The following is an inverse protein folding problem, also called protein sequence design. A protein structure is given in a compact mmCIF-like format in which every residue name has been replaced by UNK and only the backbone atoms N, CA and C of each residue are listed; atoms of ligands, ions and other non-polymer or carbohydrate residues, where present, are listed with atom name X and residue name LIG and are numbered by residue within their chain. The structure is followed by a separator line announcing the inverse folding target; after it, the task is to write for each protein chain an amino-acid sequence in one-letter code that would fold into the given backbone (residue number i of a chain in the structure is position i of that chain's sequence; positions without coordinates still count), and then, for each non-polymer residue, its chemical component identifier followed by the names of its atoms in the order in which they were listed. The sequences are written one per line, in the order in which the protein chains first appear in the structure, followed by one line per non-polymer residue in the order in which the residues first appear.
data_IF_803036961544
#
_entry.id   IF_803036961544
#
_cell.length_a   1.000
_cell.length_b   1.000
_cell.length_c   1.000
_cell.angle_alpha   90.00
_cell.angle_beta   90.00
_cell.angle_gamma   90.00
#
_symmetry.space_group_name_H-M   'P 1'
#
loop_
_entity.id
_entity.type
_entity.pdbx_description
1 polymer ?
#
# COMPACT_ATOMS: atom_id res chain seq x y z
N UNK A 1 -15.17 9.43 -28.11
CA UNK A 1 -14.89 10.25 -27.21
C UNK A 1 -13.90 9.80 -25.97
N UNK A 2 -13.05 10.60 -25.96
CA UNK A 2 -11.99 9.99 -24.82
C UNK A 2 -12.33 10.73 -23.72
N UNK A 3 -12.88 10.41 -22.40
CA UNK A 3 -12.55 11.10 -21.46
C UNK A 3 -11.26 11.56 -20.79
N UNK A 4 -11.26 12.72 -20.89
CA UNK A 4 -9.74 12.72 -20.17
C UNK A 4 -9.52 12.24 -18.59
N UNK A 5 -9.27 11.32 -18.12
CA UNK A 5 -8.80 10.96 -16.86
C UNK A 5 -7.93 12.21 -15.84
N UNK A 6 -8.93 13.00 -15.25
CA UNK A 6 -8.00 13.61 -14.82
C UNK A 6 -6.11 13.21 -13.59
N UNK A 7 -6.17 12.49 -13.76
CA UNK A 7 -5.05 11.44 -12.54
C UNK A 7 -4.70 10.01 -13.60
N UNK A 8 -3.57 9.68 -14.05
CA UNK A 8 -3.01 9.01 -14.75
C UNK A 8 -2.37 7.80 -13.81
N UNK A 9 -2.10 8.64 -12.50
CA UNK A 9 -1.16 7.49 -11.19
C UNK A 9 -1.82 8.35 -9.89
N UNK A 10 -2.49 7.35 -9.07
CA UNK A 10 -2.01 7.72 -7.56
C UNK A 10 -1.33 6.59 -7.04
N UNK A 11 -0.30 8.35 -6.15
CA UNK A 11 0.74 8.43 -5.48
C UNK A 11 0.49 7.95 -3.87
N UNK A 12 0.66 7.26 -2.97
CA UNK A 12 0.35 7.25 -1.65
C UNK A 12 1.87 7.02 -0.98
N UNK A 13 2.04 8.72 -0.75
CA UNK A 13 3.02 9.07 0.09
C UNK A 13 2.46 8.91 1.82
N UNK A 14 3.74 8.67 2.47
CA UNK A 14 3.53 7.68 4.03
C UNK A 14 4.56 8.53 4.96
N UNK A 15 4.38 7.90 5.81
CA UNK A 15 5.34 8.10 7.72
C UNK A 15 4.28 6.85 8.74
N UNK A 16 4.75 6.86 9.62
CA UNK A 16 3.78 6.09 10.94
C UNK A 16 2.28 6.09 10.36
N UNK A 17 2.43 7.58 10.55
CA UNK A 17 0.67 8.19 10.74
C UNK A 17 -0.25 7.95 9.89
N UNK A 18 0.22 7.19 8.49
CA UNK A 18 -0.32 6.52 7.54
C UNK A 18 -1.28 5.02 8.03
N UNK A 19 -0.40 4.89 8.85
CA UNK A 19 -0.97 2.95 9.70
C UNK A 19 -2.00 3.51 10.65
N UNK A 20 -2.55 4.91 10.87
CA UNK A 20 -3.55 4.55 11.92
C UNK A 20 -5.33 5.03 10.47
N UNK A 21 -4.56 6.42 9.99
CA UNK A 21 -5.74 6.79 9.05
C UNK A 21 -5.90 6.44 7.10
N UNK A 22 -5.06 5.48 7.04
CA UNK A 22 -4.93 5.21 5.46
C UNK A 22 -6.05 3.98 5.71
N UNK A 23 -6.11 3.11 6.62
CA UNK A 23 -7.23 1.83 6.97
C UNK A 23 -8.60 2.47 7.19
N UNK A 24 -8.63 3.80 6.99
CA UNK A 24 -10.11 4.27 7.14
C UNK A 24 -10.35 5.53 5.94
N UNK A 25 -9.59 5.77 5.05
CA UNK A 25 -9.57 6.69 4.41
C UNK A 25 -10.42 6.49 3.06
N UNK A 26 -11.58 6.74 3.30
CA UNK A 26 -12.70 5.89 2.12
C UNK A 26 -12.95 6.96 1.10
N UNK A 27 -12.44 8.42 1.32
CA UNK A 27 -12.23 9.32 -0.23
C UNK A 27 -11.05 9.40 -0.86
N UNK A 28 -10.34 8.91 -0.25
CA UNK A 28 -8.82 8.43 -0.88
C UNK A 28 -8.97 6.75 -1.65
N UNK A 29 -9.46 5.86 -0.89
CA UNK A 29 -10.16 4.62 -1.72
C UNK A 29 -10.82 5.01 -2.89
N UNK A 30 -11.88 5.93 -3.02
CA UNK A 30 -12.69 6.11 -4.38
C UNK A 30 -11.72 6.53 -5.24
N UNK A 31 -10.87 7.48 -5.09
CA UNK A 31 -9.74 8.07 -5.74
C UNK A 31 -8.51 7.19 -6.37
N UNK A 32 -8.25 6.32 -5.66
CA UNK A 32 -7.44 5.37 -6.19
C UNK A 32 -8.29 4.19 -6.78
N UNK A 33 -9.56 3.49 -6.23
CA UNK A 33 -9.91 2.57 -7.16
C UNK A 33 -10.61 2.91 -8.52
N UNK A 34 -10.53 4.88 -8.66
CA UNK A 34 -10.89 4.89 -10.07
C UNK A 34 -9.94 4.74 -10.75
N UNK A 35 -8.87 5.52 -10.43
CA UNK A 35 -7.22 5.40 -11.14
C UNK A 35 -7.64 4.48 -12.14
N UNK A 36 -7.01 3.33 -10.37
CA UNK A 36 -6.43 1.98 -10.75
C UNK A 36 -7.67 1.48 -11.76
N UNK A 37 -9.23 1.52 -12.17
CA UNK A 37 -10.01 0.88 -12.60
C UNK A 37 -10.14 1.45 -14.46
N UNK A 38 -9.80 2.50 -14.13
CA UNK A 38 -9.75 3.94 -15.45
C UNK A 38 -8.19 3.32 -16.34
N UNK A 39 -7.55 2.55 -15.29
CA UNK A 39 -5.94 2.16 -16.27
C UNK A 39 -5.01 2.69 -15.72
N UNK A 40 -4.84 3.28 -15.10
CA UNK A 40 -4.12 4.04 -14.39
C UNK A 40 -3.11 3.25 -13.37
N UNK A 41 -2.01 3.70 -12.68
CA UNK A 41 -0.88 3.37 -11.79
C UNK A 41 -1.47 3.36 -10.40
N UNK A 42 -1.57 2.32 -9.77
CA UNK A 42 -1.95 2.91 -8.07
C UNK A 42 -0.19 2.28 -7.48
N UNK A 43 0.09 3.26 -6.63
CA UNK A 43 0.83 3.44 -6.13
C UNK A 43 1.11 3.98 -4.62
N UNK A 44 2.67 2.90 -4.02
CA UNK A 44 2.52 3.84 -2.34
C UNK A 44 4.26 3.56 -2.33
N UNK A 45 4.72 3.84 -1.28
CA UNK A 45 5.97 3.77 -0.45
C UNK A 45 5.75 3.78 0.89
N UNK A 46 6.69 2.83 1.47
CA UNK A 46 6.70 3.02 3.29
C UNK A 46 5.93 2.42 3.46
N UNK A 47 5.19 3.15 4.37
CA UNK A 47 3.64 3.00 5.34
C UNK A 47 2.67 3.43 4.34
N UNK A 48 2.60 3.54 3.17
CA UNK A 48 1.54 4.37 2.11
C UNK A 48 0.89 2.84 1.67
N UNK A 49 1.50 1.61 1.48
CA UNK A 49 0.90 0.18 1.09
C UNK A 49 -0.14 0.34 2.20
N UNK A 50 -0.55 1.13 3.61
CA UNK A 50 -1.55 0.83 4.44
C UNK A 50 -2.85 1.08 3.74
N UNK A 51 -2.77 2.06 2.62
CA UNK A 51 -3.73 1.78 2.01
C UNK A 51 -4.96 1.18 0.77
N UNK A 52 -4.19 -0.26 0.44
CA UNK A 52 -4.15 -0.45 -0.50
C UNK A 52 -5.35 -2.17 0.19
N UNK A 53 -5.35 -2.09 1.22
CA UNK A 53 -6.35 -2.89 1.69
C UNK A 53 -8.29 -2.67 1.85
N UNK A 54 -8.05 -1.07 1.33
CA UNK A 54 -9.39 -0.51 1.53
C UNK A 54 -9.41 -0.44 -0.10
N UNK A 55 -8.49 -0.40 -0.79
CA UNK A 55 -8.84 -0.08 -2.42
C UNK A 55 -9.27 -0.65 -3.28
N UNK A 56 -10.46 -1.07 -3.49
CA UNK A 56 -11.40 -2.25 -4.02
C UNK A 56 -11.42 -1.79 -5.76
N UNK A 57 -11.23 -2.78 -6.40
CA UNK A 57 -11.65 -3.39 -7.75
C UNK A 57 -13.63 -3.01 -7.93
N UNK A 58 -13.84 -2.31 -8.97
CA UNK A 58 -15.37 -2.22 -8.32
C UNK A 58 -15.63 -3.07 -9.61
N UNK A 59 -15.44 -4.31 -10.71
CA UNK A 59 -15.56 -5.16 -11.32
C UNK A 59 -15.68 -6.72 -9.92
N UNK A 60 -14.26 -6.76 -9.52
CA UNK A 60 -14.45 -8.09 -8.57
C UNK A 60 -14.83 -7.66 -7.01
N UNK A 61 -15.24 -6.55 -6.61
CA UNK A 61 -15.34 -6.00 -5.55
C UNK A 61 -14.56 -6.57 -4.25
N UNK A 62 -13.21 -6.91 -4.94
CA UNK A 62 -12.10 -7.38 -3.86
C UNK A 62 -11.17 -6.63 -4.16
N UNK A 63 -9.93 -6.12 -3.10
CA UNK A 63 -8.76 -4.91 -2.98
C UNK A 63 -8.01 -5.36 -4.19
N UNK A 64 -7.45 -4.29 -4.53
CA UNK A 64 -6.54 -4.54 -6.52
C UNK A 64 -5.54 -5.08 -6.09
N UNK A 65 -4.79 -5.39 -4.33
CA UNK A 65 -3.88 -6.08 -4.39
C UNK A 65 -3.62 -7.71 -4.04
N UNK A 66 -5.51 -8.24 -4.24
CA UNK A 66 -5.17 -9.54 -4.54
C UNK A 66 -4.93 -10.90 -5.19
N UNK A 67 -3.97 -11.59 -4.96
CA UNK A 67 -2.92 -12.07 -5.85
C UNK A 67 -1.85 -11.16 -6.42
N UNK A 68 -1.19 -10.04 -5.69
CA UNK A 68 -0.52 -9.46 -6.30
C UNK A 68 0.60 -9.19 -5.46
N UNK A 69 1.89 -8.80 -5.79
CA UNK A 69 3.03 -8.90 -5.40
C UNK A 69 3.04 -7.27 -4.88
N UNK A 70 3.35 -7.24 -3.49
CA UNK A 70 3.69 -5.84 -2.89
C UNK A 70 4.66 -5.65 -1.68
N UNK A 71 5.22 -4.56 -1.74
CA UNK A 71 6.08 -4.50 -0.39
C UNK A 71 5.70 -2.74 -0.03
N UNK A 72 6.32 -2.48 1.09
CA UNK A 72 6.64 -2.00 1.71
C UNK A 72 7.18 -1.63 3.28
N UNK A 73 7.20 -0.60 4.17
CA UNK A 73 7.70 -0.68 5.47
C UNK A 73 7.42 -1.97 6.18
N UNK A 74 8.74 -2.87 6.26
CA UNK A 74 9.20 -4.06 6.93
C UNK A 74 8.74 -4.13 8.44
N UNK A 75 8.11 -5.39 8.61
CA UNK A 75 7.74 -5.58 10.13
C UNK A 75 9.14 -5.54 10.50
N UNK A 76 10.00 -6.19 9.91
CA UNK A 76 11.78 -6.25 10.51
C UNK A 76 12.37 -4.90 10.83
N UNK A 77 11.70 -3.75 10.02
CA UNK A 77 12.47 -2.40 10.25
C UNK A 77 11.57 -1.31 11.25
N UNK A 78 10.57 -2.23 11.73
CA UNK A 78 9.63 -1.49 12.66
C UNK A 78 10.38 -1.96 13.92
N UNK A 79 11.06 -3.24 14.33
CA UNK A 79 11.58 -3.87 15.39
C UNK A 79 12.36 -3.70 15.51
N UNK A 80 13.57 -3.17 14.43
CA UNK A 80 14.90 -2.84 14.51
C UNK A 80 14.80 -1.04 15.06
N UNK A 81 14.14 -0.41 14.84
CA UNK A 81 14.00 0.91 14.97
C UNK A 81 13.44 1.12 16.37
N UNK A 82 13.02 0.03 17.34
CA UNK A 82 11.89 -0.39 18.72
C UNK A 82 10.99 0.95 18.37
N UNK A 83 10.14 0.76 17.63
CA UNK A 83 8.88 1.29 17.57
C UNK A 83 7.78 0.62 17.49
N UNK A 84 7.91 -1.03 16.95
CA UNK A 84 7.05 -2.14 16.77
C UNK A 84 5.88 -2.12 17.82
N UNK A 85 6.27 -1.92 18.88
CA UNK A 85 5.09 -2.23 20.63
C UNK A 85 4.48 -1.12 20.22
N UNK A 86 5.09 -0.29 20.13
CA UNK A 86 3.73 1.44 19.97
C UNK A 86 2.99 1.23 18.43
N UNK A 87 3.51 0.61 17.18
CA UNK A 87 2.17 0.20 16.71
C UNK A 87 1.44 -0.82 17.28
N UNK A 88 1.60 -1.67 18.05
CA UNK A 88 0.87 -3.04 18.26
C UNK A 88 -0.03 -2.22 19.23
N UNK A 89 0.21 -1.12 20.50
CA UNK A 89 -0.05 -0.44 21.16
C UNK A 89 -1.18 0.34 20.54
N UNK A 90 -1.37 0.79 19.07
CA UNK A 90 -2.71 1.68 18.19
C UNK A 90 -3.80 0.65 17.60
N UNK A 91 -3.47 -0.77 18.20
CA UNK A 91 -4.17 -1.87 17.48
C UNK A 91 -4.33 -1.80 15.77
N UNK A 92 -3.34 -1.49 15.29
CA UNK A 92 -3.32 -0.94 13.55
C UNK A 92 -2.19 -2.31 13.12
N UNK A 93 -2.03 -2.97 12.08
CA UNK A 93 -1.64 -3.69 11.43
C UNK A 93 -0.43 -3.20 10.49
N UNK A 94 0.53 -3.62 10.73
CA UNK A 94 2.34 -3.50 10.10
C UNK A 94 1.55 -3.33 8.36
N UNK A 95 2.19 -2.59 7.44
CA UNK A 95 1.92 -3.18 6.12
C UNK A 95 1.90 -4.36 5.29
N UNK A 96 2.96 -5.51 5.86
CA UNK A 96 3.36 -6.32 5.84
C UNK A 96 2.13 -7.46 5.85
N UNK A 97 1.97 -7.22 7.64
CA UNK A 97 0.27 -8.29 7.58
C UNK A 97 -0.75 -7.30 7.17
N UNK A 98 -0.68 -6.25 6.84
CA UNK A 98 -2.62 -5.72 6.56
C UNK A 98 -2.75 -6.08 5.11
N UNK A 99 -0.91 -6.31 3.74
CA UNK A 99 -1.17 -6.67 2.72
C UNK A 99 -1.45 -8.58 2.52
N UNK A 100 -1.01 -8.94 3.31
CA UNK A 100 -1.25 -10.71 3.63
C UNK A 100 -2.79 -11.06 3.97
N UNK A 101 -3.35 -10.09 4.44
CA UNK A 101 -4.72 -10.39 4.82
C UNK A 101 -5.77 -9.83 4.20
N UNK A 102 -5.40 -8.59 3.06
CA UNK A 102 -6.43 -8.85 2.12
C UNK A 102 -5.62 -9.70 0.88
N UNK A 103 -5.06 -10.46 0.91
CA UNK A 103 -5.00 -11.69 -0.06
C UNK A 103 -3.91 -11.04 -0.96
N UNK A 104 -2.76 -10.48 -1.00
CA UNK A 104 -1.80 -9.92 -1.78
C UNK A 104 -0.85 -10.54 -0.83
N UNK A 105 0.52 -10.40 -2.19
CA UNK A 105 1.68 -11.70 -1.59
C UNK A 105 2.74 -10.20 -1.06
N UNK A 106 3.37 -10.44 0.03
CA UNK A 106 4.17 -9.47 0.64
C UNK A 106 5.68 -9.98 0.56
N UNK A 107 6.61 -8.93 -0.37
CA UNK A 107 7.59 -9.63 -0.96
C UNK A 107 8.38 -8.13 0.18
N UNK A 108 9.19 -9.05 0.74
CA UNK A 108 10.65 -8.76 1.71
C UNK A 108 11.91 -7.82 1.21
N UNK A 109 12.21 -6.83 1.33
CA UNK A 109 13.54 -6.83 0.15
C UNK A 109 14.57 -7.57 1.30
N UNK A 110 15.64 -7.69 0.50
CA UNK A 110 16.60 -9.05 0.86
C UNK A 110 17.50 -8.35 2.56
N UNK A 111 17.11 -6.71 2.78
CA UNK A 111 17.73 -6.38 3.60
C UNK A 111 16.69 -5.38 4.09
N UNK A 112 16.40 -4.44 5.29
CA UNK A 112 15.53 -4.30 5.99
C UNK A 112 15.20 -2.53 5.40
N UNK A 113 16.56 -2.20 5.15
CA UNK A 113 17.11 -0.55 4.60
C UNK A 113 17.75 -1.12 3.19
N UNK A 114 17.59 -1.63 2.43
CA UNK A 114 17.56 -1.60 0.83
C UNK A 114 16.76 -0.91 0.48
N UNK A 115 17.20 0.16 -0.70
CA UNK A 115 16.15 0.73 -1.91
C UNK A 115 15.28 -0.48 -3.11
N UNK A 116 14.09 -0.81 -2.16
CA UNK A 116 13.64 -1.87 -2.66
C UNK A 116 12.07 -1.01 -3.63
N UNK A 117 12.02 -1.82 -4.73
CA UNK A 117 10.83 -1.74 -5.25
C UNK A 117 10.02 -2.73 -5.76
N UNK A 118 8.95 -3.37 -5.68
CA UNK A 118 7.95 -4.16 -6.17
C UNK A 118 7.31 -3.73 -7.54
N UNK A 119 6.99 -4.51 -8.05
CA UNK A 119 6.00 -3.71 -9.56
C UNK A 119 5.48 -5.32 -9.79
N UNK A 120 3.76 -5.08 -10.16
CA UNK A 120 3.05 -6.13 -10.55
C UNK A 120 1.55 -5.49 -11.45
N UNK A 121 2.32 -5.16 -12.41
CA UNK A 121 0.96 -4.64 -13.49
C UNK A 121 1.22 -3.58 -13.08
N UNK A 122 0.18 -2.52 -12.77
CA UNK A 122 -0.12 -1.47 -12.21
C UNK A 122 0.21 -1.22 -10.91
N UNK A 123 0.22 -2.28 -10.29
CA UNK A 123 0.50 -1.64 -8.91
C UNK A 123 2.01 -1.88 -8.46
N UNK A 124 2.28 -0.80 -7.85
CA UNK A 124 4.08 -0.09 -7.41
C UNK A 124 4.33 -0.04 -6.78
N UNK A 125 5.06 -0.51 -5.99
CA UNK A 125 5.37 -0.03 -4.05
C UNK A 125 6.72 -0.30 -4.20
N UNK A 126 7.10 0.79 -3.02
CA UNK A 126 8.38 1.08 -2.48
C UNK A 126 8.76 0.38 -0.63
N UNK A 127 9.69 -0.27 -0.60
CA UNK A 127 9.66 -0.84 1.11
C UNK A 127 9.64 0.83 1.90
N UNK A 128 10.94 1.24 1.35
CA UNK A 128 11.75 2.36 2.21
C UNK A 128 11.60 3.61 1.20
N UNK A 129 11.87 4.98 2.22
CA UNK A 129 12.23 6.43 2.05
C UNK A 129 12.95 6.84 0.76
N UNK A 130 14.28 5.64 1.07
CA UNK A 130 15.78 5.43 0.75
C UNK A 130 15.73 6.48 -1.45
#
# INVERSE_FOLDING_TARGET
MFFRHQYGIFFASAGHASLIDYPEARQLYRVASKVYSDGGVASAVCHGGAIFPGVVNPVTNHSIIVGKKVTGFTTKTEKELDVLQTIEGWKKPTVEWATADAGGEYVNPKDPWDEFTQVDGRIVTGAEPG
#
